data_IF_810770823016
#
_entry.id   IF_810770823016
#
_cell.length_a   1.000
_cell.length_b   1.000
_cell.length_c   1.000
_cell.angle_alpha   90.00
_cell.angle_beta   90.00
_cell.angle_gamma   90.00
#
_symmetry.space_group_name_H-M   'P 1'
#
loop_
_entity.id
_entity.type
_entity.pdbx_description
1 polymer ?
#
# COMPACT_ATOMS: atom_id res chain seq x y z
N UNK A 1 -87.99 -13.20 -7.12
CA UNK A 1 -88.06 -12.52 -5.99
C UNK A 1 -86.48 -12.42 -5.41
N UNK A 2 -85.86 -11.59 -6.26
CA UNK A 2 -85.07 -10.35 -5.54
C UNK A 2 -84.51 -9.26 -6.69
N UNK A 3 -84.55 -8.26 -6.15
CA UNK A 3 -84.19 -7.22 -6.47
C UNK A 3 -82.57 -6.71 -6.06
N UNK A 4 -82.07 -5.79 -6.99
CA UNK A 4 -82.16 -4.46 -7.36
C UNK A 4 -80.94 -4.10 -7.78
N UNK A 5 -80.97 -2.84 -8.39
CA UNK A 5 -80.38 -1.81 -8.24
C UNK A 5 -78.53 -2.03 -8.40
N UNK A 6 -77.78 -1.45 -10.09
CA UNK A 6 -77.00 0.06 -9.67
C UNK A 6 -77.28 0.50 -10.96
N UNK A 7 -78.22 2.17 -10.78
CA UNK A 7 -78.14 3.15 -11.91
C UNK A 7 -76.60 4.06 -11.44
N UNK A 8 -76.68 3.87 -13.20
CA UNK A 8 -75.21 4.73 -13.80
C UNK A 8 -75.70 6.30 -13.43
N UNK A 9 -75.29 7.19 -13.04
CA UNK A 9 -75.46 8.80 -12.96
C UNK A 9 -74.34 9.29 -13.73
N UNK A 10 -74.98 9.84 -14.35
CA UNK A 10 -74.39 10.78 -15.46
C UNK A 10 -74.50 12.30 -15.17
N UNK A 11 -73.09 13.38 -14.69
CA UNK A 11 -73.75 14.49 -14.62
C UNK A 11 -73.46 15.25 -16.53
N UNK A 12 -74.44 15.96 -16.72
CA UNK A 12 -74.21 16.81 -17.84
C UNK A 12 -74.10 18.30 -17.34
N UNK A 13 -72.84 19.02 -17.76
CA UNK A 13 -72.98 20.76 -17.76
C UNK A 13 -71.59 20.72 -19.03
N UNK A 14 -71.40 21.38 -20.11
CA UNK A 14 -72.40 22.88 -20.37
C UNK A 14 -71.69 23.18 -21.59
N UNK A 15 -71.85 23.51 -22.72
CA UNK A 15 -71.52 23.66 -23.78
C UNK A 15 -71.70 25.27 -23.62
N UNK A 16 -70.19 26.02 -24.11
CA UNK A 16 -70.51 27.10 -25.18
C UNK A 16 -69.41 28.37 -24.27
N UNK A 17 -68.80 28.56 -25.01
CA UNK A 17 -68.23 30.55 -24.88
C UNK A 17 -66.73 30.46 -25.21
N UNK A 18 -66.66 30.38 -26.23
CA UNK A 18 -65.26 31.36 -27.23
C UNK A 18 -63.89 32.06 -26.38
N UNK A 19 -62.90 31.28 -27.05
CA UNK A 19 -61.74 32.31 -27.34
C UNK A 19 -60.98 33.02 -26.47
N UNK A 20 -59.44 32.59 -26.46
CA UNK A 20 -58.02 33.12 -26.71
C UNK A 20 -58.57 34.99 -26.28
N UNK A 21 -57.27 35.25 -25.32
CA UNK A 21 -55.60 35.57 -25.75
C UNK A 21 -54.97 35.99 -24.85
N UNK A 22 -53.56 35.41 -25.15
CA UNK A 22 -52.13 35.22 -24.51
C UNK A 22 -51.31 36.04 -25.61
N UNK A 23 -50.74 36.88 -25.15
CA UNK A 23 -49.54 38.05 -25.14
C UNK A 23 -49.19 39.13 -24.28
N UNK A 24 -48.02 38.68 -23.71
CA UNK A 24 -46.79 39.72 -23.33
C UNK A 24 -45.97 40.23 -23.87
N UNK A 25 -45.23 40.98 -23.38
CA UNK A 25 -45.14 42.82 -23.25
C UNK A 25 -44.19 43.57 -24.17
N UNK A 26 -44.60 44.75 -23.99
CA UNK A 26 -43.76 45.96 -24.60
C UNK A 26 -42.87 45.81 -26.09
N UNK A 27 -43.30 47.01 -26.73
CA UNK A 27 -42.17 48.19 -26.51
C UNK A 27 -42.27 50.15 -26.39
N UNK A 28 -41.55 50.35 -25.65
CA UNK A 28 -40.55 51.74 -26.22
C UNK A 28 -40.86 52.71 -25.98
N UNK A 29 -40.95 54.08 -25.44
CA UNK A 29 -41.16 55.13 -25.41
C UNK A 29 -40.32 56.31 -24.88
N UNK A 30 -39.48 56.62 -26.07
CA UNK A 30 -38.19 57.71 -25.68
C UNK A 30 -38.80 58.95 -25.12
N UNK A 31 -38.80 60.01 -24.11
CA UNK A 31 -38.79 61.02 -24.23
C UNK A 31 -37.41 61.37 -23.30
N UNK A 32 -36.64 62.77 -24.28
CA UNK A 32 -35.04 63.25 -23.98
C UNK A 32 -35.65 64.64 -23.60
N UNK A 33 -35.20 64.70 -21.85
CA UNK A 33 -35.02 66.32 -21.91
C UNK A 33 -33.55 66.31 -21.02
N UNK A 34 -32.91 66.75 -20.31
CA UNK A 34 -31.62 67.39 -19.28
C UNK A 34 -32.10 69.08 -18.85
N UNK A 35 -30.81 69.39 -17.72
CA UNK A 35 -30.43 68.89 -16.83
C UNK A 35 -30.89 69.59 -15.65
N UNK A 36 -31.52 68.45 -14.12
CA UNK A 36 -31.10 69.05 -13.00
C UNK A 36 -30.27 68.79 -12.06
N UNK A 37 -28.99 69.72 -11.43
CA UNK A 37 -27.73 69.20 -10.54
C UNK A 37 -28.37 69.21 -9.02
N UNK A 38 -28.00 68.14 -8.29
CA UNK A 38 -28.34 68.09 -6.64
C UNK A 38 -27.83 66.92 -6.18
N UNK A 39 -27.37 66.55 -5.53
CA UNK A 39 -27.16 65.74 -4.43
C UNK A 39 -26.81 64.38 -4.38
N UNK A 40 -25.04 63.99 -3.81
CA UNK A 40 -24.51 63.04 -3.85
C UNK A 40 -24.86 62.88 -2.70
N UNK A 41 -25.68 61.10 -1.81
CA UNK A 41 -24.79 61.34 -0.69
C UNK A 41 -23.74 60.03 -0.48
N UNK A 42 -22.56 59.72 0.28
CA UNK A 42 -21.18 59.56 0.80
C UNK A 42 -21.10 58.16 0.48
N UNK A 43 -20.29 57.59 -0.07
CA UNK A 43 -19.84 56.29 -0.81
C UNK A 43 -18.95 55.71 0.52
N UNK A 44 -19.74 55.01 1.55
CA UNK A 44 -18.75 54.89 2.64
C UNK A 44 -18.06 53.21 2.16
N UNK A 45 -16.62 53.28 2.06
CA UNK A 45 -15.60 52.66 1.15
C UNK A 45 -15.05 51.54 2.52
N UNK A 46 -16.29 50.26 2.10
CA UNK A 46 -15.92 49.02 2.79
C UNK A 46 -14.57 48.40 2.31
N UNK A 47 -13.53 48.09 3.39
CA UNK A 47 -12.56 47.54 2.90
C UNK A 47 -12.27 46.01 2.39
N UNK A 48 -11.91 46.31 0.97
CA UNK A 48 -11.60 44.90 0.40
C UNK A 48 -10.67 43.59 1.70
N UNK A 49 -11.63 42.69 2.32
CA UNK A 49 -10.47 41.99 2.72
C UNK A 49 -10.04 40.97 1.70
N UNK A 50 -8.91 40.71 1.41
CA UNK A 50 -8.33 39.63 0.35
C UNK A 50 -9.43 38.06 0.44
N UNK A 51 -10.18 37.53 -0.74
CA UNK A 51 -10.99 36.40 -0.41
C UNK A 51 -9.84 35.56 -0.86
N UNK A 52 -9.31 34.97 0.57
CA UNK A 52 -8.52 33.93 0.26
C UNK A 52 -9.44 32.50 0.57
N UNK A 53 -9.75 32.28 -0.72
CA UNK A 53 -10.69 30.99 -1.08
C UNK A 53 -10.18 30.06 -0.25
N UNK A 54 -10.38 29.35 0.38
CA UNK A 54 -9.44 27.88 1.01
C UNK A 54 -9.82 27.58 -0.22
N UNK A 55 -8.94 26.39 -0.64
CA UNK A 55 -9.13 25.29 -1.48
C UNK A 55 -10.11 24.38 -0.59
N UNK A 56 -11.20 24.41 -1.40
CA UNK A 56 -11.89 22.88 -0.62
C UNK A 56 -11.13 21.68 -0.33
N UNK A 57 -11.09 20.93 0.18
CA UNK A 57 -10.46 19.26 0.46
C UNK A 57 -10.60 19.03 -1.11
N UNK A 58 -9.46 19.03 -2.03
CA UNK A 58 -9.01 18.14 -2.62
C UNK A 58 -8.23 17.19 -1.71
N UNK A 59 -9.05 15.41 -2.50
CA UNK A 59 -8.40 14.42 -2.44
C UNK A 59 -7.13 14.05 -2.88
N UNK A 60 -5.99 14.81 -1.79
CA UNK A 60 -4.59 14.67 -1.95
C UNK A 60 -4.32 13.39 -1.84
N UNK A 61 -4.68 12.93 -3.22
CA UNK A 61 -3.71 11.92 -3.48
C UNK A 61 -2.08 11.62 -3.28
N UNK A 62 -1.86 11.45 -2.34
CA UNK A 62 -0.22 11.50 -2.15
C UNK A 62 0.41 11.18 -3.43
N UNK A 63 0.91 11.45 -3.87
CA UNK A 63 1.61 11.51 -5.46
C UNK A 63 3.04 10.80 -5.48
N UNK A 64 3.49 10.59 -4.70
CA UNK A 64 4.44 9.71 -4.33
C UNK A 64 4.77 8.63 -4.36
N UNK A 65 5.66 9.34 -5.92
CA UNK A 65 6.55 7.96 -6.80
C UNK A 65 5.72 6.64 -6.48
N UNK A 66 4.60 6.61 -7.38
CA UNK A 66 4.05 5.02 -7.65
C UNK A 66 5.49 4.62 -9.08
N UNK A 67 6.48 4.63 -8.86
CA UNK A 67 7.78 3.93 -9.34
C UNK A 67 7.72 2.37 -9.48
N UNK A 68 7.26 2.06 -8.11
CA UNK A 68 6.85 0.39 -7.67
C UNK A 68 5.17 -0.13 -8.18
N UNK A 69 4.43 -0.75 -8.79
CA UNK A 69 3.44 -1.36 -8.78
C UNK A 69 3.26 -2.07 -7.83
N UNK A 70 2.96 -1.36 -6.52
CA UNK A 70 2.53 -2.60 -5.30
C UNK A 70 1.98 -3.36 -5.29
N UNK A 71 0.71 -3.81 -6.15
CA UNK A 71 -0.62 -4.00 -6.53
C UNK A 71 -0.04 -5.96 -6.43
N UNK A 72 -1.00 -6.70 -6.29
CA UNK A 72 -0.68 -8.20 -6.07
C UNK A 72 -0.55 -8.63 -8.04
N UNK A 73 -0.88 -7.69 -8.88
CA UNK A 73 -0.51 -7.77 -9.77
C UNK A 73 -0.45 -6.84 -10.78
N UNK A 74 -0.31 -6.24 -11.90
CA UNK A 74 -0.60 -5.18 -12.63
C UNK A 74 -1.72 -4.67 -12.66
N UNK A 75 -2.49 -5.63 -12.83
CA UNK A 75 -4.37 -4.89 -13.44
C UNK A 75 -4.66 -4.09 -12.05
N UNK A 76 -4.52 -4.57 -10.80
CA UNK A 76 -4.77 -4.31 -9.57
C UNK A 76 -3.88 -2.93 -9.22
N UNK A 77 -3.03 -2.83 -9.00
CA UNK A 77 -1.62 -1.96 -9.39
C UNK A 77 -2.01 -0.57 -10.24
N UNK A 78 -2.48 -0.53 -11.43
CA UNK A 78 -3.16 0.26 -12.05
C UNK A 78 -4.74 0.89 -11.45
N UNK A 79 -5.40 0.00 -10.77
CA UNK A 79 -6.59 0.32 -10.18
C UNK A 79 -6.64 0.70 -9.16
N UNK A 80 -5.27 0.77 -8.17
CA UNK A 80 -4.96 0.43 -6.97
C UNK A 80 -5.65 2.33 -6.32
N UNK A 81 -5.54 3.51 -7.20
CA UNK A 81 -5.62 4.95 -6.79
C UNK A 81 -7.45 5.04 -6.28
N UNK A 82 -8.02 4.08 -7.66
CA UNK A 82 -9.67 3.94 -8.01
C UNK A 82 -10.03 3.29 -6.06
N UNK A 83 -9.40 2.38 -6.28
CA UNK A 83 -9.81 1.05 -5.33
C UNK A 83 -9.96 1.57 -3.62
N UNK A 84 -8.58 2.83 -3.84
CA UNK A 84 -8.34 3.62 -2.62
C UNK A 84 -9.35 4.67 -2.17
N UNK A 85 -10.37 5.22 -3.48
CA UNK A 85 -10.94 6.22 -3.32
C UNK A 85 -12.23 5.73 -3.25
N UNK A 86 -12.77 4.28 -3.71
CA UNK A 86 -14.04 3.96 -3.33
C UNK A 86 -13.86 3.34 -1.94
N UNK A 87 -12.95 2.70 -1.18
CA UNK A 87 -12.78 2.64 0.58
C UNK A 87 -13.41 4.35 1.23
N UNK A 88 -12.95 4.75 0.60
CA UNK A 88 -13.24 6.45 1.57
C UNK A 88 -14.08 6.82 1.44
N UNK A 89 -14.60 7.11 0.10
CA UNK A 89 -16.25 7.19 -0.22
C UNK A 89 -17.36 6.38 0.30
N UNK A 90 -17.12 5.37 0.78
CA UNK A 90 -18.20 4.63 1.67
C UNK A 90 -17.87 4.98 3.60
N UNK A 91 -17.09 5.30 4.06
CA UNK A 91 -17.05 6.30 5.02
C UNK A 91 -17.34 7.49 4.94
N UNK A 92 -17.58 8.66 3.92
CA UNK A 92 -18.04 10.02 3.74
C UNK A 92 -19.14 10.50 3.79
N UNK A 93 -19.48 10.94 5.01
CA UNK A 93 -20.77 11.54 5.85
C UNK A 93 -21.75 12.67 4.87
N UNK A 94 -20.70 13.31 4.58
CA UNK A 94 -20.51 14.65 3.46
C UNK A 94 -19.43 15.08 2.45
N UNK A 95 -20.40 15.35 1.52
CA UNK A 95 -19.31 15.71 0.41
C UNK A 95 -19.60 17.43 -0.26
N UNK A 96 -18.65 18.37 0.16
CA UNK A 96 -19.04 19.90 -0.19
C UNK A 96 -19.15 20.36 -2.14
N UNK A 97 -18.56 19.32 -2.95
CA UNK A 97 -18.68 19.33 -4.22
C UNK A 97 -18.66 17.58 -4.93
N UNK A 98 -19.75 17.87 -5.23
CA UNK A 98 -20.09 16.84 -5.70
C UNK A 98 -19.70 16.27 -7.52
N UNK A 99 -19.90 17.92 -8.23
CA UNK A 99 -19.58 17.49 -9.70
C UNK A 99 -17.96 17.95 -9.65
N UNK A 100 -17.05 18.70 -8.34
CA UNK A 100 -15.58 17.98 -8.51
C UNK A 100 -14.96 16.45 -8.74
N UNK A 101 -15.41 16.13 -7.34
CA UNK A 101 -15.73 14.54 -7.54
C UNK A 101 -15.71 13.97 -8.64
N UNK A 102 -16.93 14.08 -8.98
CA UNK A 102 -17.50 13.67 -10.35
C UNK A 102 -16.34 13.55 -11.59
N UNK A 103 -15.61 14.74 -11.74
CA UNK A 103 -14.30 15.31 -12.99
C UNK A 103 -13.49 14.47 -12.21
N UNK A 104 -12.80 14.48 -11.33
CA UNK A 104 -11.67 13.88 -10.72
C UNK A 104 -11.80 12.23 -10.62
N UNK A 105 -13.18 11.25 -10.52
CA UNK A 105 -13.25 10.33 -10.79
C UNK A 105 -13.46 9.89 -12.34
N UNK A 106 -13.94 10.70 -13.32
CA UNK A 106 -13.79 10.64 -14.53
C UNK A 106 -12.36 10.58 -15.22
N UNK A 107 -11.73 11.45 -14.65
CA UNK A 107 -9.99 11.52 -14.87
C UNK A 107 -9.59 10.72 -14.02
N UNK A 108 -9.66 10.40 -13.30
CA UNK A 108 -8.74 8.77 -12.55
C UNK A 108 -9.32 7.46 -13.64
N UNK A 109 -10.54 7.77 -14.02
CA UNK A 109 -11.02 6.01 -14.69
C UNK A 109 -10.41 6.45 -16.14
N UNK A 110 -10.18 7.45 -16.84
CA UNK A 110 -9.00 7.66 -17.79
C UNK A 110 -8.00 7.51 -17.48
N UNK A 111 -7.45 7.27 -16.92
CA UNK A 111 -6.04 7.64 -16.41
C UNK A 111 -5.73 5.82 -15.77
N UNK A 112 -6.33 5.55 -15.23
CA UNK A 112 -6.76 3.44 -15.11
C UNK A 112 -6.30 3.29 -16.46
N UNK A 113 -7.50 3.19 -17.71
CA UNK A 113 -7.45 3.13 -18.67
C UNK A 113 -6.22 2.95 -19.83
N UNK A 114 -5.76 4.22 -19.29
CA UNK A 114 -4.39 4.52 -19.95
C UNK A 114 -3.27 3.95 -20.19
N UNK A 115 -3.34 3.55 -18.31
CA UNK A 115 -2.38 2.83 -17.44
C UNK A 115 -2.65 1.34 -17.82
N UNK A 116 -3.58 0.57 -18.33
CA UNK A 116 -4.00 -0.82 -18.81
C UNK A 116 -3.21 -0.67 -20.04
N UNK A 117 -3.62 0.30 -21.01
CA UNK A 117 -2.88 0.02 -22.33
C UNK A 117 -1.45 0.01 -22.54
N UNK A 118 -0.41 0.92 -21.41
CA UNK A 118 0.58 0.93 -21.82
C UNK A 118 1.44 -0.31 -20.98
N UNK A 119 0.22 -1.09 -20.31
CA UNK A 119 0.86 -2.71 -19.92
C UNK A 119 0.29 -3.88 -21.35
N UNK A 120 0.25 -3.39 -22.45
CA UNK A 120 -0.76 -4.29 -23.63
C UNK A 120 -1.85 -5.11 -23.07
N UNK A 121 -2.61 -4.57 -22.14
CA UNK A 121 -3.67 -5.45 -21.77
C UNK A 121 -4.63 -5.60 -22.72
N UNK A 122 -5.47 -6.83 -23.06
CA UNK A 122 -6.11 -6.71 -24.07
C UNK A 122 -7.49 -5.85 -23.70
N UNK A 123 -8.41 -4.78 -24.68
CA UNK A 123 -9.21 -4.14 -24.77
C UNK A 123 -10.72 -5.22 -23.98
N UNK A 124 -10.89 -6.05 -24.49
CA UNK A 124 -12.22 -6.68 -23.81
C UNK A 124 -12.14 -7.02 -21.99
N UNK A 125 -10.49 -6.83 -21.39
CA UNK A 125 -10.53 -6.82 -19.84
C UNK A 125 -10.66 -5.35 -19.39
N UNK A 126 -9.98 -4.35 -20.41
CA UNK A 126 -9.77 -3.17 -19.73
C UNK A 126 -11.29 -2.72 -19.81
N UNK A 127 -11.89 -2.91 -21.08
CA UNK A 127 -13.74 -3.00 -20.83
C UNK A 127 -14.50 -2.95 -19.88
N UNK A 128 -14.11 -4.11 -19.74
CA UNK A 128 -14.68 -5.16 -18.47
C UNK A 128 -14.34 -4.69 -16.94
N UNK A 129 -13.15 -4.24 -16.84
CA UNK A 129 -12.30 -3.74 -15.41
C UNK A 129 -13.03 -2.33 -15.35
N UNK A 130 -13.00 -1.58 -16.36
CA UNK A 130 -13.56 -0.07 -16.12
C UNK A 130 -15.17 -0.12 -15.79
N UNK A 131 -16.08 -1.10 -16.89
CA UNK A 131 -17.28 -1.38 -16.33
C UNK A 131 -17.40 -1.47 -15.05
N UNK A 132 -16.73 -2.76 -14.02
CA UNK A 132 -16.95 -3.19 -13.12
C UNK A 132 -16.29 -2.14 -11.82
N UNK A 133 -15.57 -1.18 -12.21
CA UNK A 133 -14.97 -0.09 -11.66
C UNK A 133 -15.98 1.06 -11.51
N UNK A 134 -16.84 1.07 -12.14
CA UNK A 134 -17.87 2.55 -12.59
C UNK A 134 -18.80 1.76 -11.81
N UNK A 135 -19.38 0.72 -11.84
CA UNK A 135 -20.52 0.30 -11.34
C UNK A 135 -20.59 0.12 -9.33
N UNK A 136 -19.08 -0.05 -9.18
CA UNK A 136 -18.82 -0.12 -8.00
C UNK A 136 -18.76 1.34 -7.38
N UNK A 137 -17.85 1.97 -7.61
CA UNK A 137 -18.01 3.66 -7.72
C UNK A 137 -19.74 4.02 -7.33
N UNK A 138 -20.66 3.97 -8.23
CA UNK A 138 -21.56 4.63 -8.19
C UNK A 138 -22.29 3.72 -7.29
N UNK A 139 -22.21 2.53 -6.86
CA UNK A 139 -23.06 1.62 -5.52
C UNK A 139 -22.22 2.72 -4.68
N UNK A 140 -21.41 2.53 -4.32
CA UNK A 140 -20.55 3.43 -3.15
C UNK A 140 -21.36 5.18 -2.53
N UNK A 141 -21.44 5.47 -3.85
CA UNK A 141 -21.43 7.17 -3.76
C UNK A 141 -23.39 7.00 -3.59
N UNK A 142 -23.93 6.02 -4.41
CA UNK A 142 -25.56 5.81 -4.09
C UNK A 142 -26.17 5.47 -2.92
N UNK A 143 -25.05 4.61 -2.12
CA UNK A 143 -25.61 4.15 -0.91
C UNK A 143 -25.20 5.60 0.41
N UNK A 144 -24.62 6.74 0.47
CA UNK A 144 -23.98 7.72 0.92
C UNK A 144 -25.64 8.15 1.21
N UNK A 145 -25.62 9.05 2.54
CA UNK A 145 -26.89 10.04 2.32
C UNK A 145 -26.97 11.05 0.96
N UNK A 146 -25.47 11.66 1.19
CA UNK A 146 -25.14 12.97 0.37
C UNK A 146 -25.36 12.28 -1.46
N UNK A 147 -25.47 11.30 -1.80
CA UNK A 147 -24.91 10.34 -3.33
C UNK A 147 -26.85 10.57 -4.15
N UNK A 148 -27.54 10.78 -3.32
CA UNK A 148 -29.12 10.67 -3.29
C UNK A 148 -29.19 12.08 -3.85
N UNK A 149 -28.76 12.63 -2.72
CA UNK A 149 -29.09 14.49 -2.81
C UNK A 149 -28.81 15.29 -3.51
N UNK A 150 -27.52 15.23 -3.98
CA UNK A 150 -26.60 15.74 -5.67
C UNK A 150 -27.37 14.82 -6.71
N UNK A 151 -28.20 14.46 -6.48
CA UNK A 151 -28.42 13.46 -7.97
C UNK A 151 -27.24 12.46 -8.60
N UNK A 152 -26.76 12.23 -7.73
CA UNK A 152 -25.60 11.06 -8.82
C UNK A 152 -25.99 10.01 -9.72
N UNK A 153 -27.58 9.64 -9.53
CA UNK A 153 -27.60 8.96 -10.47
C UNK A 153 -28.07 9.47 -11.78
N UNK A 154 -27.71 10.91 -12.02
CA UNK A 154 -28.24 11.48 -13.82
C UNK A 154 -27.24 11.34 -14.11
N UNK A 155 -25.87 11.69 -13.70
CA UNK A 155 -24.91 11.72 -14.71
C UNK A 155 -23.45 10.43 -13.98
N UNK A 156 -24.57 9.66 -13.96
CA UNK A 156 -23.09 8.32 -12.84
C UNK A 156 -22.01 8.15 -14.00
N UNK A 157 -20.96 7.11 -12.82
CA UNK A 157 -19.90 6.81 -13.87
C UNK A 157 -20.23 5.70 -14.89
N UNK A 158 -20.74 5.00 -14.77
CA UNK A 158 -21.35 4.12 -15.69
C UNK A 158 -22.53 4.30 -16.58
N UNK A 159 -23.07 5.24 -16.50
CA UNK A 159 -23.86 6.27 -17.80
C UNK A 159 -22.75 7.12 -18.37
N UNK A 160 -22.23 7.77 -17.70
CA UNK A 160 -20.69 8.38 -18.92
C UNK A 160 -20.26 7.64 -19.75
N UNK A 161 -19.55 6.55 -19.30
CA UNK A 161 -18.79 5.70 -19.71
C UNK A 161 -19.16 4.51 -20.67
N UNK A 162 -19.94 4.04 -20.24
CA UNK A 162 -20.97 2.89 -20.46
C UNK A 162 -22.05 3.42 -21.22
N UNK A 163 -22.84 4.36 -20.84
CA UNK A 163 -23.97 4.86 -21.24
C UNK A 163 -25.64 4.43 -20.32
N UNK A 164 -25.26 3.40 -19.70
CA UNK A 164 -26.21 2.30 -18.65
C UNK A 164 -26.38 3.12 -17.53
N UNK A 165 -27.42 2.82 -16.90
CA UNK A 165 -28.01 3.53 -15.40
C UNK A 165 -27.59 2.34 -14.63
N UNK A 166 -27.99 0.84 -14.98
CA UNK A 166 -27.96 -0.18 -13.71
C UNK A 166 -27.07 -1.37 -14.07
N UNK A 167 -25.64 -1.25 -13.34
CA UNK A 167 -25.31 -2.50 -13.38
C UNK A 167 -24.62 -3.29 -12.77
N UNK A 168 -25.44 -3.54 -11.59
CA UNK A 168 -25.56 -4.55 -10.70
C UNK A 168 -25.62 -5.72 -10.96
N UNK A 169 -26.54 -6.18 -12.04
CA UNK A 169 -26.66 -7.85 -12.68
C UNK A 169 -25.49 -7.68 -13.72
N UNK A 170 -24.67 -7.22 -14.34
CA UNK A 170 -23.80 -7.04 -15.66
C UNK A 170 -22.56 -7.50 -15.10
N UNK A 171 -22.44 -6.85 -13.59
CA UNK A 171 -21.01 -6.85 -12.82
C UNK A 171 -20.98 -8.60 -12.64
N UNK A 172 -22.00 -9.43 -12.44
CA UNK A 172 -22.13 -11.06 -12.15
C UNK A 172 -22.00 -11.61 -13.37
N UNK A 173 -22.17 -11.01 -14.74
CA UNK A 173 -22.57 -11.31 -16.00
C UNK A 173 -20.87 -11.92 -16.57
N UNK A 174 -20.23 -10.40 -16.31
CA UNK A 174 -19.10 -10.49 -16.28
C UNK A 174 -18.33 -11.13 -15.89
N UNK A 175 -18.32 -11.25 -14.18
CA UNK A 175 -17.46 -12.45 -13.18
C UNK A 175 -17.48 -14.09 -14.06
N UNK A 176 -18.42 -13.99 -13.68
CA UNK A 176 -19.12 -15.53 -14.79
C UNK A 176 -18.44 -15.88 -15.97
N UNK A 177 -18.58 -14.49 -16.51
CA UNK A 177 -17.64 -15.45 -17.85
C UNK A 177 -16.16 -15.35 -17.69
N UNK A 178 -15.73 -14.48 -17.06
CA UNK A 178 -14.00 -14.25 -16.62
C UNK A 178 -13.71 -15.52 -16.11
N UNK A 179 -14.39 -16.15 -15.35
CA UNK A 179 -14.51 -17.62 -14.35
C UNK A 179 -14.76 -18.64 -15.50
N UNK A 180 -15.11 -18.50 -16.26
CA UNK A 180 -15.12 -19.98 -17.53
C UNK A 180 -13.48 -19.99 -17.82
N UNK A 181 -12.99 -19.11 -17.64
CA UNK A 181 -11.49 -19.10 -18.35
C UNK A 181 -10.02 -18.13 -16.81
N UNK A 182 -10.36 -19.22 -16.32
CA UNK A 182 -9.47 -18.53 -14.87
C UNK A 182 -8.03 -18.04 -15.45
N UNK A 183 -7.26 -18.89 -15.72
CA UNK A 183 -5.96 -18.90 -16.23
C UNK A 183 -6.06 -17.81 -17.06
N UNK A 184 -6.66 -17.35 -17.59
CA UNK A 184 -6.21 -16.30 -18.73
C UNK A 184 -6.49 -14.78 -18.01
N UNK A 185 -7.71 -14.68 -17.39
CA UNK A 185 -8.15 -13.45 -16.92
C UNK A 185 -7.78 -13.42 -15.41
N UNK A 186 -6.94 -14.28 -14.57
CA UNK A 186 -6.90 -14.28 -13.31
C UNK A 186 -6.55 -12.65 -12.69
N UNK A 187 -5.77 -12.28 -13.61
CA UNK A 187 -5.16 -10.29 -13.03
C UNK A 187 -6.82 -9.79 -12.75
N UNK A 188 -7.65 -9.97 -13.72
CA UNK A 188 -8.66 -9.13 -13.65
C UNK A 188 -9.96 -9.64 -12.65
N UNK A 189 -9.53 -11.15 -12.67
CA UNK A 189 -10.88 -11.95 -11.34
C UNK A 189 -10.19 -11.35 -10.33
N UNK A 190 -8.42 -11.10 -9.81
CA UNK A 190 -8.08 -10.92 -8.07
C UNK A 190 -8.78 -8.96 -7.99
N UNK A 191 -8.85 -8.07 -9.43
CA UNK A 191 -9.54 -6.77 -8.75
C UNK A 191 -10.78 -7.03 -8.69
N UNK A 192 -11.69 -7.87 -9.53
CA UNK A 192 -13.04 -8.00 -9.15
C UNK A 192 -13.62 -8.64 -7.74
N UNK A 193 -12.54 -9.46 -6.92
CA UNK A 193 -12.55 -9.95 -5.85
C UNK A 193 -12.18 -8.95 -4.68
N UNK A 194 -11.34 -7.86 -5.24
CA UNK A 194 -11.27 -6.71 -4.41
C UNK A 194 -12.35 -5.74 -4.14
N UNK A 195 -12.92 -5.46 -5.28
CA UNK A 195 -14.25 -4.69 -5.44
C UNK A 195 -15.40 -5.52 -4.28
N UNK A 196 -15.48 -6.97 -4.85
CA UNK A 196 -16.17 -7.51 -3.54
C UNK A 196 -16.06 -7.56 -2.23
N UNK A 197 -14.57 -7.36 -2.07
CA UNK A 197 -14.14 -7.40 -0.75
C UNK A 197 -14.65 -6.07 -0.24
N UNK A 198 -14.69 -4.73 -0.75
CA UNK A 198 -14.96 -3.76 -0.31
C UNK A 198 -16.14 -3.38 -0.27
N UNK A 199 -17.00 -4.45 -0.49
CA UNK A 199 -18.76 -4.65 -0.12
C UNK A 199 -19.52 -4.00 -1.09
N UNK A 200 -19.29 -3.97 -2.10
CA UNK A 200 -20.02 -4.15 -3.50
C UNK A 200 -20.67 -5.59 -3.94
N UNK A 201 -22.06 -5.08 -3.74
CA UNK A 201 -23.19 -6.26 -3.77
C UNK A 201 -24.36 -6.06 -4.53
N UNK A 202 -24.40 -4.95 -5.62
CA UNK A 202 -24.98 -4.71 -6.32
C UNK A 202 -26.07 -5.83 -6.53
N UNK A 203 -27.01 -6.54 -7.70
CA UNK A 203 -28.46 -6.92 -7.48
C UNK A 203 -29.00 -7.78 -5.98
N UNK A 204 -27.45 -8.58 -5.73
CA UNK A 204 -27.96 -9.18 -4.20
C UNK A 204 -28.51 -8.51 -2.91
N UNK A 205 -28.20 -6.93 -3.15
CA UNK A 205 -28.82 -6.14 -1.94
C UNK A 205 -29.98 -6.31 -2.28
N UNK A 206 -31.10 -6.61 -2.93
CA UNK A 206 -31.69 -6.40 -3.23
C UNK A 206 -32.80 -7.80 -2.86
N UNK A 207 -32.01 -9.33 -3.08
CA UNK A 207 -32.24 -10.27 -3.08
C UNK A 207 -32.42 -11.21 -2.21
N UNK A 208 -33.36 -11.91 -1.37
CA UNK A 208 -33.90 -12.91 0.02
C UNK A 208 -32.55 -14.05 -0.16
N UNK A 209 -32.26 -13.36 1.25
CA UNK A 209 -30.54 -13.92 1.43
C UNK A 209 -29.55 -13.76 0.69
N UNK A 210 -29.50 -12.47 0.04
CA UNK A 210 -28.60 -11.99 -1.44
C UNK A 210 -27.02 -11.86 -0.73
N UNK A 211 -26.86 -11.54 0.85
CA UNK A 211 -26.03 -11.53 1.35
C UNK A 211 -25.09 -13.22 1.95
N UNK A 212 -25.99 -14.30 1.62
CA UNK A 212 -25.07 -15.09 1.99
C UNK A 212 -24.72 -15.98 0.29
N UNK A 213 -25.69 -15.53 -0.87
CA UNK A 213 -25.09 -16.00 -1.95
C UNK A 213 -24.10 -15.04 -2.53
N UNK A 214 -23.67 -14.07 -1.50
CA UNK A 214 -22.48 -12.67 -2.13
C UNK A 214 -21.28 -13.57 -1.62
N UNK A 215 -21.64 -13.70 -0.22
CA UNK A 215 -20.37 -14.67 0.46
C UNK A 215 -19.91 -15.99 -0.52
N UNK A 216 -20.94 -17.01 -1.26
CA UNK A 216 -21.05 -18.06 -1.95
C UNK A 216 -19.88 -17.65 -2.91
N UNK A 217 -20.26 -16.44 -3.52
CA UNK A 217 -19.80 -16.33 -4.68
C UNK A 217 -18.38 -15.52 -4.50
N UNK A 218 -17.75 -15.22 -3.70
CA UNK A 218 -16.59 -14.48 -3.21
C UNK A 218 -15.86 -15.67 -2.77
N UNK A 219 -16.58 -16.55 -1.62
CA UNK A 219 -15.77 -17.88 -1.79
C UNK A 219 -15.46 -18.74 -2.46
N UNK A 220 -16.45 -18.75 -3.88
CA UNK A 220 -16.09 -19.49 -5.17
C UNK A 220 -14.67 -18.83 -6.15
N UNK A 221 -14.48 -17.15 -5.72
CA UNK A 221 -13.84 -16.69 -6.90
C UNK A 221 -12.19 -16.12 -5.98
N UNK A 222 -12.51 -16.69 -4.49
CA UNK A 222 -11.43 -16.33 -4.13
C UNK A 222 -10.76 -18.12 -4.07
N UNK A 223 -11.56 -19.37 -4.14
CA UNK A 223 -11.11 -20.90 -4.50
C UNK A 223 -10.18 -20.65 -5.98
N UNK A 224 -11.07 -20.15 -7.30
CA UNK A 224 -10.80 -19.93 -8.45
C UNK A 224 -9.10 -19.22 -8.21
N UNK A 225 -9.46 -18.20 -7.92
CA UNK A 225 -7.96 -17.62 -7.96
C UNK A 225 -6.31 -18.23 -7.24
N UNK A 226 -6.94 -18.82 -5.82
CA UNK A 226 -6.15 -19.86 -5.17
C UNK A 226 -5.72 -20.74 -5.81
N UNK A 227 -6.36 -21.75 -6.59
CA UNK A 227 -5.99 -22.55 -7.27
C UNK A 227 -5.17 -22.64 -8.22
N UNK A 228 -5.13 -20.88 -8.80
CA UNK A 228 -4.72 -20.89 -10.36
C UNK A 228 -3.33 -20.41 -9.64
N UNK A 229 -3.11 -19.19 -8.82
CA UNK A 229 -2.10 -18.77 -8.03
C UNK A 229 -1.11 -19.66 -7.41
N UNK A 230 -1.41 -20.84 -6.83
CA UNK A 230 -1.30 -21.57 -6.10
C UNK A 230 -1.18 -21.21 -4.31
N UNK A 231 -0.58 -22.07 -3.53
CA UNK A 231 0.20 -21.79 -2.33
C UNK A 231 0.43 -20.46 -2.09
N UNK A 232 -0.18 -19.62 -1.92
CA UNK A 232 0.78 -18.25 -0.77
C UNK A 232 1.33 -18.79 0.00
N UNK A 233 2.56 -18.68 -0.04
CA UNK A 233 2.89 -18.71 1.60
C UNK A 233 2.53 -17.69 2.81
N UNK A 234 1.95 -18.60 3.62
CA UNK A 234 1.21 -18.02 4.67
C UNK A 234 1.60 -16.94 5.94
N UNK A 235 2.96 -16.77 5.22
CA UNK A 235 4.11 -15.46 5.82
C UNK A 235 3.50 -14.31 6.27
N UNK A 236 2.86 -13.57 7.24
CA UNK A 236 2.24 -12.40 7.37
C UNK A 236 2.98 -11.57 6.61
N UNK A 237 4.79 -11.98 6.92
CA UNK A 237 5.46 -10.60 5.99
C UNK A 237 6.48 -11.10 5.33
N UNK A 238 6.56 -11.04 4.01
CA UNK A 238 7.86 -11.16 3.10
C UNK A 238 9.18 -11.44 3.55
N UNK A 239 9.38 -10.59 4.77
CA UNK A 239 10.46 -10.51 5.86
C UNK A 239 9.84 -11.16 7.40
N UNK A 240 9.28 -11.65 7.50
CA UNK A 240 9.09 -12.04 8.82
C UNK A 240 10.18 -12.85 9.99
N UNK A 241 11.27 -12.58 8.76
CA UNK A 241 12.37 -13.10 9.36
C UNK A 241 12.90 -11.34 8.90
N UNK A 242 12.48 -11.13 10.37
CA UNK A 242 13.26 -9.77 10.63
C UNK A 242 14.71 -9.31 10.07
N UNK A 243 14.99 -8.32 9.20
CA UNK A 243 16.02 -7.95 9.54
C UNK A 243 17.08 -9.01 10.75
N UNK A 244 17.85 -9.59 10.61
CA UNK A 244 18.79 -9.93 10.93
C UNK A 244 19.76 -8.54 11.86
N UNK A 245 18.87 -7.91 12.26
CA UNK A 245 19.77 -6.84 13.35
C UNK A 245 20.58 -8.04 14.14
N UNK A 246 21.41 -8.60 13.45
CA UNK A 246 22.76 -8.77 13.96
C UNK A 246 23.11 -7.82 14.68
N UNK A 247 22.53 -7.53 16.09
CA UNK A 247 23.23 -7.12 17.32
C UNK A 247 24.26 -8.47 17.18
N UNK A 248 25.46 -8.36 16.60
CA UNK A 248 26.66 -8.99 16.94
C UNK A 248 27.03 -9.13 18.41
N UNK A 249 25.79 -9.67 19.11
CA UNK A 249 26.51 -10.30 20.40
C UNK A 249 28.16 -10.95 20.30
N UNK A 250 28.71 -10.09 20.46
CA UNK A 250 30.38 -10.23 20.63
C UNK A 250 30.91 -11.08 21.77
N UNK A 251 29.64 -10.91 22.60
CA UNK A 251 29.67 -11.79 23.92
C UNK A 251 29.89 -13.09 24.42
N UNK A 252 29.91 -14.12 22.91
CA UNK A 252 28.84 -15.45 23.55
C UNK A 252 29.36 -16.41 21.73
N UNK A 253 31.05 -16.15 21.94
CA UNK A 253 31.43 -17.18 21.07
C UNK A 253 33.36 -16.76 21.15
N UNK A 254 33.81 -16.68 22.48
CA UNK A 254 35.12 -16.94 22.87
C UNK A 254 35.24 -18.50 22.77
N UNK A 255 36.24 -19.08 21.83
CA UNK A 255 36.81 -20.67 22.00
C UNK A 255 37.14 -20.91 22.99
N UNK A 256 36.98 -22.68 23.50
CA UNK A 256 37.32 -23.10 24.95
C UNK A 256 38.82 -23.24 24.23
N UNK A 257 39.37 -23.28 23.09
CA UNK A 257 40.91 -22.83 22.87
C UNK A 257 41.17 -21.67 23.29
N UNK A 258 40.98 -20.45 23.30
CA UNK A 258 41.58 -19.18 24.00
C UNK A 258 41.52 -19.05 25.39
N UNK A 259 40.50 -19.82 25.90
CA UNK A 259 40.91 -20.22 27.72
C UNK A 259 41.97 -21.04 27.80
N UNK A 260 42.16 -22.03 27.05
CA UNK A 260 43.79 -23.13 27.26
C UNK A 260 44.46 -22.48 26.87
N UNK A 261 44.98 -21.44 26.10
CA UNK A 261 45.95 -20.80 25.65
C UNK A 261 46.96 -19.97 26.58
N UNK A 262 45.58 -19.11 26.84
CA UNK A 262 45.49 -18.08 28.18
C UNK A 262 46.25 -18.65 29.53
N UNK A 263 45.23 -20.13 29.76
CA UNK A 263 45.78 -21.41 31.16
C UNK A 263 47.29 -21.19 30.18
N UNK A 264 47.62 -21.97 29.13
CA UNK A 264 48.86 -22.22 29.51
C UNK A 264 49.97 -21.33 29.64
N UNK A 265 49.97 -19.98 28.60
CA UNK A 265 50.49 -19.12 28.60
C UNK A 265 50.58 -18.54 30.02
N UNK A 266 49.77 -18.32 30.70
CA UNK A 266 49.99 -18.05 32.78
C UNK A 266 51.03 -19.33 33.26
N UNK A 267 51.00 -20.20 32.87
CA UNK A 267 51.59 -21.44 33.50
C UNK A 267 53.12 -21.73 33.18
N UNK A 268 53.48 -20.94 31.57
CA UNK A 268 54.97 -20.95 31.47
C UNK A 268 55.52 -19.62 31.92
N UNK A 269 54.67 -18.41 32.19
CA UNK A 269 54.86 -17.17 32.69
C UNK A 269 55.36 -17.78 34.21
N UNK A 270 54.74 -18.18 35.01
CA UNK A 270 55.26 -18.55 36.26
C UNK A 270 56.10 -19.82 36.39
N UNK A 271 56.00 -21.01 35.32
CA UNK A 271 57.07 -21.74 35.18
C UNK A 271 58.76 -20.83 35.30
N UNK A 272 58.51 -20.15 34.02
CA UNK A 272 60.19 -19.27 33.39
C UNK A 272 60.17 -18.39 34.74
N UNK A 273 59.53 -17.69 35.17
CA UNK A 273 59.69 -17.17 36.81
C UNK A 273 60.65 -17.83 37.62
N UNK A 274 59.97 -18.87 38.20
CA UNK A 274 60.38 -19.98 39.08
C UNK A 274 61.59 -20.53 38.51
N UNK A 275 61.77 -20.82 37.50
CA UNK A 275 62.89 -21.40 37.28
C UNK A 275 63.90 -20.16 36.91
N UNK A 276 64.05 -19.08 36.65
CA UNK A 276 64.73 -17.96 36.79
C UNK A 276 64.84 -17.56 38.44
N UNK A 277 64.00 -17.62 39.37
CA UNK A 277 64.38 -17.62 40.69
C UNK A 277 64.90 -18.63 41.02
N UNK A 278 64.84 -19.94 40.34
CA UNK A 278 65.65 -20.99 41.43
C UNK A 278 67.26 -20.94 40.43
N UNK A 279 67.34 -20.56 39.38
CA UNK A 279 68.40 -19.68 38.32
C UNK A 279 69.62 -19.19 39.19
N UNK A 280 68.70 -18.16 40.15
CA UNK A 280 69.36 -16.94 40.84
C UNK A 280 70.06 -17.53 42.50
N UNK A 281 69.20 -18.55 42.59
CA UNK A 281 69.67 -19.43 43.99
C UNK A 281 70.21 -20.33 43.75
N UNK A 282 70.90 -20.56 42.58
CA UNK A 282 71.92 -21.76 42.31
C UNK A 282 73.33 -21.59 41.96
N UNK A 283 73.57 -19.93 41.50
CA UNK A 283 74.57 -19.56 41.07
C UNK A 283 76.06 -19.37 42.43
N UNK A 284 75.10 -19.37 43.27
CA UNK A 284 76.08 -19.03 44.42
C UNK A 284 76.80 -20.41 44.55
N UNK A 285 75.86 -21.44 44.54
CA UNK A 285 77.02 -22.95 44.94
C UNK A 285 77.78 -23.65 44.13
N UNK A 286 77.15 -23.18 42.91
CA UNK A 286 78.31 -23.72 41.50
C UNK A 286 79.72 -22.84 41.71
N UNK A 287 79.46 -21.23 42.27
CA UNK A 287 80.55 -20.74 42.54
C UNK A 287 81.35 -21.44 43.43
N UNK A 288 80.72 -21.65 44.44
CA UNK A 288 81.74 -22.44 45.97
C UNK A 288 82.66 -23.74 45.66
N UNK A 289 81.53 -24.80 44.77
CA UNK A 289 81.72 -25.97 44.00
C UNK A 289 83.55 -25.38 43.15
N UNK A 290 83.56 -24.41 42.31
CA UNK A 290 84.43 -23.83 41.61
C UNK A 290 85.43 -23.55 42.34
N UNK A 291 85.63 -22.92 43.30
CA UNK A 291 86.40 -22.34 44.37
C UNK A 291 87.14 -23.37 44.79
N UNK A 292 86.74 -24.05 45.66
CA UNK A 292 87.16 -25.61 46.49
C UNK A 292 87.95 -26.20 45.22
N UNK A 293 87.41 -26.60 44.20
CA UNK A 293 88.41 -26.95 43.00
C UNK A 293 89.61 -26.43 42.40
N UNK A 294 89.25 -24.60 42.79
CA UNK A 294 90.32 -24.16 42.47
C UNK A 294 91.91 -24.73 42.99
N UNK A 295 91.28 -24.51 44.63
CA UNK A 295 92.32 -24.50 45.59
C UNK A 295 93.12 -25.95 45.76
N UNK A 296 92.14 -27.04 45.12
CA UNK A 296 92.77 -28.06 45.21
C UNK A 296 93.83 -27.89 43.86
N UNK A 297 93.32 -27.50 42.63
CA UNK A 297 94.54 -27.70 41.76
C UNK A 297 95.42 -26.57 41.69
N UNK A 298 95.41 -25.53 42.88
CA UNK A 298 96.69 -24.64 43.05
C UNK A 298 97.86 -25.54 43.50
N UNK A 299 97.62 -27.07 44.26
CA UNK A 299 98.85 -27.00 45.36
C UNK A 299 99.59 -28.55 44.19
N UNK A 300 99.50 -28.30 43.27
CA UNK A 300 99.98 -29.27 42.08
C UNK A 300 101.25 -28.86 40.92
N UNK A 301 102.40 -28.94 41.48
CA UNK A 301 103.13 -27.82 40.98
C UNK A 301 103.93 -29.02 39.69
N UNK A 302 103.66 -28.49 38.59
CA UNK A 302 104.48 -29.50 37.89
C UNK A 302 106.05 -29.09 37.08
N UNK A 303 106.54 -30.65 36.86
CA UNK A 303 108.13 -30.53 36.04
C UNK A 303 107.50 -32.19 35.33
N UNK A 304 108.52 -32.34 34.16
CA UNK A 304 109.57 -31.26 33.31
C UNK A 304 108.85 -32.49 31.54
N UNK A 305 109.54 -31.44 30.82
CA UNK A 305 109.12 -32.11 29.29
C UNK A 305 110.90 -32.20 29.36
N UNK A 306 111.13 -33.74 28.43
CA UNK A 306 112.77 -34.09 27.93
C UNK A 306 111.82 -35.16 26.77
N UNK A 307 111.59 -34.66 25.48
CA UNK A 307 112.13 -34.66 24.28
C UNK A 307 112.79 -35.58 23.42
N UNK A 308 112.96 -35.62 22.11
CA UNK A 308 113.59 -36.06 21.30
C UNK A 308 113.46 -37.51 20.58
N UNK A 309 112.81 -37.31 19.72
CA UNK A 309 112.79 -37.49 18.27
C UNK A 309 113.52 -38.95 17.92
N UNK A 310 112.99 -39.70 16.98
CA UNK A 310 113.52 -40.36 16.07
C UNK A 310 112.52 -41.72 15.25
N UNK A 311 112.46 -41.53 13.80
CA UNK A 311 112.51 -42.80 12.97
C UNK A 311 111.46 -43.61 13.16
N UNK A 312 111.07 -44.29 12.40
CA UNK A 312 110.99 -44.16 10.61
C UNK A 312 110.09 -45.55 10.31
N UNK A 313 109.56 -45.78 9.26
CA UNK A 313 108.85 -46.63 8.39
C UNK A 313 108.19 -48.07 9.28
N UNK A 314 107.24 -48.32 8.78
CA UNK A 314 106.54 -48.51 7.36
C UNK A 314 105.08 -49.32 7.62
#
# INVERSE_FOLDING_TARGET
MHNDDKTVIAPAIGTGGNDRTLVIPTPGRNHRQPPGRRGQPPRVRSPSRPNRSAPAPHFAIDRSETGNLTGLNRITAAASDLLALLAELRNLSEHPDANGLRNQLIDEIKLFENRLREIDTPNEIVVSARYCLCTALDEAILNTPWGVECGWAQHSMLSTFHNETFGGEKFFLILSRLLETPAKYIDALELLYLILAQGFSGKYRLEQRGHLQLEKIKDNLYQAIRRQRGEFERDLSPRWQGMDQQEKSISEYIPLWVYLSVCLFILVVTYAGFRLWQSHATEPVAAQLAQIASLDNSSAIPAAQTNKNGTQQN
#
